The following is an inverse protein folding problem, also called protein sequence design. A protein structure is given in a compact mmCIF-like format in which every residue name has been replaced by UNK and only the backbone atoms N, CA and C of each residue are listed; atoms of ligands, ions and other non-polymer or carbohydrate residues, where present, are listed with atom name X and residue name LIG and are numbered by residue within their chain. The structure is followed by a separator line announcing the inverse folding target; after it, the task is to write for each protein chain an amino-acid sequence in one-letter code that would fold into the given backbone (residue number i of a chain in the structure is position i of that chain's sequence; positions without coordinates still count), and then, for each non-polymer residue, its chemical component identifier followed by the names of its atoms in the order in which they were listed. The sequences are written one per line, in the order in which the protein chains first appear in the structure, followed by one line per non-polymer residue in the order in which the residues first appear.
data_IF_242543967943
#
_entry.id   IF_242543967943
#
_cell.length_a   1.000
_cell.length_b   1.000
_cell.length_c   1.000
_cell.angle_alpha   90.00
_cell.angle_beta   90.00
_cell.angle_gamma   90.00
#
_symmetry.space_group_name_H-M   'P 1'
#
loop_
_entity.id
_entity.type
_entity.pdbx_description
1 polymer ?
#
# COMPACT_ATOMS: atom_id res chain seq x y z
N UNK A 1 -32.03 -2.72 -8.72
CA UNK A 1 -30.78 -2.03 -8.66
C UNK A 1 -29.67 -3.44 -9.00
N UNK A 2 -30.00 -4.28 -9.97
CA UNK A 2 -29.38 -5.33 -10.11
C UNK A 2 -27.99 -5.25 -11.41
N UNK A 3 -28.27 -4.23 -11.83
CA UNK A 3 -27.31 -3.95 -13.05
C UNK A 3 -25.41 -3.89 -12.77
N UNK A 4 -25.27 -3.80 -11.15
CA UNK A 4 -24.01 -3.23 -10.75
C UNK A 4 -23.40 -4.75 -10.60
N UNK A 5 -24.35 -6.07 -10.35
CA UNK A 5 -23.17 -7.03 -9.71
C UNK A 5 -23.54 -7.82 -10.81
N UNK A 6 -24.38 -7.57 -12.31
CA UNK A 6 -24.02 -8.34 -13.44
C UNK A 6 -22.60 -7.87 -13.60
N UNK A 7 -22.20 -6.54 -13.54
CA UNK A 7 -21.16 -5.64 -14.19
C UNK A 7 -20.12 -6.18 -13.61
N UNK A 8 -20.01 -6.82 -11.94
CA UNK A 8 -18.86 -7.34 -11.66
C UNK A 8 -19.02 -8.99 -11.80
N UNK A 9 -20.00 -9.27 -12.05
CA UNK A 9 -20.02 -10.92 -12.61
C UNK A 9 -19.54 -10.71 -13.81
N UNK A 10 -19.75 -10.21 -15.06
CA UNK A 10 -18.76 -10.21 -16.43
C UNK A 10 -17.45 -9.48 -16.10
N UNK A 11 -17.20 -9.45 -15.09
CA UNK A 11 -16.07 -8.27 -15.27
C UNK A 11 -15.05 -9.92 -14.97
N UNK A 12 -15.49 -10.86 -14.06
CA UNK A 12 -15.25 -11.80 -13.72
C UNK A 12 -14.93 -12.61 -14.57
N UNK A 13 -16.09 -12.94 -15.81
CA UNK A 13 -16.49 -14.13 -16.82
C UNK A 13 -15.49 -13.38 -18.15
N UNK A 14 -15.05 -12.59 -17.99
CA UNK A 14 -14.13 -12.04 -19.43
C UNK A 14 -12.83 -12.40 -18.98
N UNK A 15 -12.15 -13.71 -19.71
CA UNK A 15 -10.84 -13.77 -19.47
C UNK A 15 -9.41 -12.66 -19.22
N UNK A 16 -10.06 -11.72 -20.64
CA UNK A 16 -9.01 -10.88 -20.60
C UNK A 16 -9.27 -9.69 -19.36
N UNK A 17 -10.42 -9.38 -18.93
CA UNK A 17 -10.64 -8.62 -17.61
C UNK A 17 -9.95 -9.00 -16.42
N UNK A 18 -10.30 -10.67 -16.06
CA UNK A 18 -10.02 -11.36 -14.76
C UNK A 18 -8.34 -11.25 -15.02
N UNK A 19 -7.60 -11.95 -16.20
CA UNK A 19 -6.12 -11.56 -15.78
C UNK A 19 -5.86 -10.20 -15.33
N UNK A 20 -6.43 -9.20 -15.60
CA UNK A 20 -5.33 -7.90 -15.40
C UNK A 20 -6.03 -7.48 -13.91
N UNK A 21 -7.72 -8.25 -13.41
CA UNK A 21 -7.53 -8.41 -11.98
C UNK A 21 -6.47 -8.90 -11.18
N UNK A 22 -6.18 -9.88 -11.68
CA UNK A 22 -5.52 -10.52 -10.61
C UNK A 22 -3.72 -10.37 -11.09
N UNK A 23 -3.72 -9.88 -11.79
CA UNK A 23 -2.28 -9.02 -12.08
C UNK A 23 -2.50 -7.77 -10.73
N UNK A 24 -3.84 -6.84 -10.98
CA UNK A 24 -3.18 -6.00 -9.94
C UNK A 24 -3.53 -6.50 -8.66
N UNK A 25 -4.46 -7.31 -8.22
CA UNK A 25 -4.14 -7.45 -6.78
C UNK A 25 -3.17 -8.67 -6.54
N UNK A 26 -2.15 -9.06 -7.58
CA UNK A 26 -0.72 -9.86 -7.30
C UNK A 26 0.26 -8.37 -7.39
N UNK A 27 0.14 -6.98 -7.77
CA UNK A 27 0.77 -6.75 -7.32
C UNK A 27 0.28 -5.69 -6.13
N UNK A 28 -0.74 -6.01 -5.63
CA UNK A 28 -1.03 -4.83 -4.30
C UNK A 28 -0.63 -6.03 -3.02
N UNK A 29 -0.12 -7.61 -2.90
CA UNK A 29 0.45 -8.15 -2.49
C UNK A 29 1.76 -8.50 -2.13
N UNK A 30 2.24 -8.00 -3.25
CA UNK A 30 3.80 -7.93 -3.54
C UNK A 30 4.07 -6.33 -2.59
N UNK A 31 3.65 -5.43 -2.98
CA UNK A 31 3.66 -4.13 -2.66
C UNK A 31 3.09 -4.08 -0.83
N UNK A 32 2.33 -5.00 -0.33
CA UNK A 32 1.65 -5.08 1.10
C UNK A 32 3.36 -5.55 1.82
N UNK A 33 4.03 -6.64 0.71
CA UNK A 33 4.95 -7.50 1.27
C UNK A 33 6.20 -6.81 1.79
N UNK A 34 6.73 -5.95 0.64
CA UNK A 34 7.44 -4.57 0.46
C UNK A 34 7.49 -4.03 1.36
N UNK A 35 6.07 -3.64 1.57
CA UNK A 35 6.27 -2.47 2.81
C UNK A 35 6.60 -3.00 4.84
N UNK A 36 6.61 -4.39 4.80
CA UNK A 36 7.27 -4.59 5.76
C UNK A 36 8.99 -5.23 5.75
N UNK A 37 9.45 -4.78 4.65
CA UNK A 37 10.42 -4.84 4.71
C UNK A 37 11.39 -3.62 5.08
N UNK A 38 11.88 -3.33 6.75
CA UNK A 38 12.33 -2.06 6.83
C UNK A 38 13.86 -1.80 6.07
N UNK A 39 14.04 -0.29 6.22
CA UNK A 39 15.40 -0.24 5.05
C UNK A 39 16.87 -0.46 6.13
N UNK A 40 17.37 -1.55 5.30
CA UNK A 40 18.92 -1.85 6.11
C UNK A 40 19.34 -0.65 6.51
N UNK A 41 19.87 -0.18 7.88
CA UNK A 41 20.49 0.79 8.42
C UNK A 41 19.54 2.25 9.02
N UNK A 42 18.13 1.89 9.12
CA UNK A 42 17.63 2.65 10.13
C UNK A 42 17.27 2.08 11.23
N UNK A 43 16.88 2.83 12.69
CA UNK A 43 16.25 2.24 13.30
C UNK A 43 14.85 2.94 13.69
N UNK A 44 14.10 1.65 13.24
CA UNK A 44 12.23 2.31 12.82
C UNK A 44 12.19 2.58 14.57
N UNK A 45 12.25 2.26 15.55
CA UNK A 45 11.88 2.89 17.09
C UNK A 45 12.37 4.67 17.49
N UNK A 46 13.64 4.66 16.33
CA UNK A 46 14.16 6.01 16.88
C UNK A 46 12.97 6.95 15.47
N UNK A 47 12.83 6.39 14.48
CA UNK A 47 12.47 7.07 13.26
C UNK A 47 11.26 7.60 13.82
N UNK A 48 9.87 6.39 14.02
CA UNK A 48 8.83 6.86 14.77
C UNK A 48 8.87 7.53 15.87
N UNK A 49 9.86 7.77 17.13
CA UNK A 49 9.99 8.67 17.77
C UNK A 49 9.84 9.97 16.87
N UNK A 50 10.68 10.17 15.93
CA UNK A 50 10.95 11.47 15.40
C UNK A 50 9.36 11.74 14.55
N UNK A 51 9.31 11.06 13.58
CA UNK A 51 7.75 11.11 13.12
C UNK A 51 6.61 11.63 14.32
N UNK A 52 6.62 11.21 15.32
CA UNK A 52 5.68 11.18 16.46
C UNK A 52 5.92 12.82 17.03
N UNK A 53 7.19 13.26 17.23
CA UNK A 53 7.78 14.29 17.41
C UNK A 53 6.57 15.63 16.10
N UNK A 54 6.50 15.56 14.88
CA UNK A 54 5.70 16.05 13.92
C UNK A 54 4.78 16.18 14.00
N UNK A 55 3.72 15.68 14.87
CA UNK A 55 2.70 15.91 15.25
C UNK A 55 1.63 15.48 13.81
N UNK A 56 0.99 16.58 13.73
CA UNK A 56 -0.50 16.57 12.22
C UNK A 56 0.34 16.52 11.47
N UNK A 57 1.39 16.68 10.83
CA UNK A 57 2.34 16.78 9.57
C UNK A 57 3.15 15.37 9.48
N UNK A 58 3.25 14.83 10.03
CA UNK A 58 4.05 13.10 10.58
C UNK A 58 2.84 12.40 10.29
N UNK A 59 1.70 12.30 10.81
CA UNK A 59 0.75 12.11 11.25
C UNK A 59 -0.16 11.65 9.26
N UNK A 60 0.17 12.79 8.91
CA UNK A 60 -0.57 13.21 7.56
C UNK A 60 0.51 12.67 6.29
N UNK A 61 2.16 12.38 6.43
CA UNK A 61 2.45 11.90 5.52
C UNK A 61 2.86 10.59 6.04
N UNK A 62 2.39 9.48 7.11
CA UNK A 62 2.24 8.08 7.52
C UNK A 62 0.84 7.73 6.62
N UNK A 63 -0.12 8.24 6.48
CA UNK A 63 -1.47 8.31 6.00
C UNK A 63 -1.27 8.20 4.22
N UNK A 64 -0.12 9.54 3.86
CA UNK A 64 -0.28 9.59 2.71
C UNK A 64 0.86 8.23 2.08
N UNK A 65 1.89 7.66 2.96
CA UNK A 65 2.68 6.67 2.32
C UNK A 65 1.85 5.49 2.73
N UNK A 66 0.51 5.21 3.28
CA UNK A 66 -0.04 3.43 3.47
C UNK A 66 0.92 3.27 4.60
N UNK A 67 1.37 3.65 5.42
CA UNK A 67 1.52 3.32 7.04
C UNK A 67 3.18 2.74 6.64
N UNK A 68 4.03 3.00 5.62
CA UNK A 68 5.30 2.72 5.11
C UNK A 68 6.19 3.84 5.49
N UNK A 69 5.92 5.27 6.04
CA UNK A 69 6.98 6.29 6.89
C UNK A 69 7.51 5.75 8.37
N UNK A 70 6.27 5.54 9.30
CA UNK A 70 6.25 4.73 10.35
C UNK A 70 6.95 3.38 10.40
N UNK A 71 7.34 2.77 9.57
CA UNK A 71 7.87 1.59 9.69
C UNK A 71 9.32 1.56 9.19
N UNK A 72 9.69 2.81 8.25
CA UNK A 72 10.93 2.76 7.40
C UNK A 72 11.40 1.85 6.25
N UNK A 73 9.90 1.55 5.61
CA UNK A 73 10.29 0.63 4.56
C UNK A 73 10.72 0.71 3.66
N UNK A 74 11.34 0.23 2.68
CA UNK A 74 11.98 0.27 1.30
C UNK A 74 10.91 0.79 0.69
N UNK A 75 9.52 1.06 0.60
CA UNK A 75 9.07 1.93 0.02
C UNK A 75 8.20 2.97 0.72
N UNK A 76 8.95 3.26 2.31
CA UNK A 76 8.95 4.77 2.55
C UNK A 76 8.27 5.87 1.96
N UNK A 77 9.04 6.27 1.11
CA UNK A 77 8.86 7.43 -0.12
C UNK A 77 7.81 7.03 -1.27
N UNK A 78 6.66 5.66 -1.10
CA UNK A 78 5.92 5.42 -2.14
C UNK A 78 6.54 4.43 -3.27
N UNK A 79 5.70 4.15 -4.40
CA UNK A 79 5.76 3.82 -5.74
C UNK A 79 5.96 4.95 -6.32
N UNK A 80 7.12 5.58 -6.61
CA UNK A 80 7.36 6.14 -7.76
C UNK A 80 8.16 5.67 -8.71
#
# INVERSE_FOLDING_TARGET
MPAMTDTLRNAIRIPDLRKKLLFTFGMMIIYRIGIKIPVPGIDPVAFTALIERFGQLGALLDIISGGAFKQVSVFALGIT
#
